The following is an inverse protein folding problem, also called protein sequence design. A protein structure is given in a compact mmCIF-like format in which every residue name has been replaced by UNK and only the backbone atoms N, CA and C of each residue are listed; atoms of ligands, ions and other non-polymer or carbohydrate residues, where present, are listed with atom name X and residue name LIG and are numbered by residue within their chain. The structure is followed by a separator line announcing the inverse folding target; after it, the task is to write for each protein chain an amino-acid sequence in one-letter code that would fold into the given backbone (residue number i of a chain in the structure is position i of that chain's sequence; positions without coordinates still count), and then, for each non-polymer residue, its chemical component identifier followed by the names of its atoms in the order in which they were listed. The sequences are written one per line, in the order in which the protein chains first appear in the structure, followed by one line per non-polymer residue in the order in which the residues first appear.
data_IF_369740584239
#
_entry.id   IF_369740584239
#
_cell.length_a   1.000
_cell.length_b   1.000
_cell.length_c   1.000
_cell.angle_alpha   90.00
_cell.angle_beta   90.00
_cell.angle_gamma   90.00
#
_symmetry.space_group_name_H-M   'P 1'
#
loop_
_entity.id
_entity.type
_entity.pdbx_description
1 polymer ?
#
# COMPACT_ATOMS: atom_id res chain seq x y z
N UNK A 1 24.53 15.25 3.37
CA UNK A 1 23.90 14.69 4.37
C UNK A 1 23.59 13.25 4.65
N UNK A 2 24.83 13.02 5.18
CA UNK A 2 24.51 11.25 5.88
C UNK A 2 22.95 10.80 6.52
N UNK A 3 22.28 9.79 5.78
CA UNK A 3 20.86 9.22 6.42
C UNK A 3 21.07 9.14 7.87
N UNK A 4 20.05 9.36 8.53
CA UNK A 4 20.10 9.66 9.41
C UNK A 4 20.16 8.19 10.30
N UNK A 5 19.67 7.08 9.73
CA UNK A 5 19.84 5.77 10.21
C UNK A 5 21.85 5.35 10.26
N UNK A 6 22.41 5.74 9.74
CA UNK A 6 24.07 5.43 9.07
C UNK A 6 24.76 6.59 10.54
N UNK A 7 24.61 7.38 11.00
CA UNK A 7 24.86 8.25 12.40
C UNK A 7 24.01 7.63 13.59
N UNK A 8 23.33 6.74 13.67
CA UNK A 8 22.75 6.14 14.44
C UNK A 8 22.88 5.26 14.80
N UNK A 9 23.34 3.84 13.66
CA UNK A 9 23.70 2.88 13.72
C UNK A 9 25.64 2.58 14.11
N UNK A 10 26.26 3.56 14.06
CA UNK A 10 27.37 4.35 14.17
C UNK A 10 28.52 3.33 12.77
N UNK A 11 27.80 3.38 11.12
CA UNK A 11 28.78 2.83 10.52
C UNK A 11 29.28 4.08 10.05
N UNK A 12 30.69 3.64 9.82
CA UNK A 12 31.85 5.15 9.56
C UNK A 12 31.74 5.55 8.28
N UNK A 13 31.91 4.87 7.92
CA UNK A 13 31.54 5.16 6.03
C UNK A 13 31.01 4.38 4.95
N UNK A 14 30.84 4.15 3.71
CA UNK A 14 29.90 3.83 2.88
C UNK A 14 29.61 2.46 2.67
N UNK A 15 31.53 1.88 2.87
CA UNK A 15 31.16 0.91 2.60
C UNK A 15 31.23 -0.39 3.54
N UNK A 16 31.19 0.10 5.20
CA UNK A 16 30.19 -0.83 5.67
C UNK A 16 29.09 -0.85 6.07
N UNK A 17 28.01 -0.12 5.23
CA UNK A 17 26.91 0.39 5.11
C UNK A 17 26.90 -0.37 4.09
N UNK A 18 27.14 -0.39 2.78
CA UNK A 18 27.10 -1.38 1.86
C UNK A 18 27.14 -2.99 1.99
N UNK A 19 28.14 -3.43 2.77
CA UNK A 19 28.30 -4.77 3.65
C UNK A 19 26.71 -4.95 4.41
N UNK A 20 26.88 -4.40 5.53
CA UNK A 20 25.49 -3.81 6.04
C UNK A 20 24.21 -4.82 5.07
N UNK A 21 24.55 -4.09 4.30
CA UNK A 21 23.25 -4.22 3.39
C UNK A 21 23.28 -5.47 2.75
N UNK A 22 24.36 -6.17 2.31
CA UNK A 22 24.82 -6.90 1.47
C UNK A 22 24.64 -8.03 2.57
N UNK A 23 24.97 -7.99 3.50
CA UNK A 23 24.53 -9.83 4.63
C UNK A 23 22.85 -9.25 4.65
N UNK A 24 22.23 -8.74 5.24
CA UNK A 24 20.59 -8.29 4.82
C UNK A 24 20.25 -9.05 4.16
N UNK A 25 20.28 -8.74 2.55
CA UNK A 25 19.88 -8.72 1.42
C UNK A 25 20.31 -10.17 0.90
N UNK A 26 21.58 -10.86 1.56
CA UNK A 26 21.66 -12.41 1.22
C UNK A 26 20.34 -13.21 2.47
N UNK A 27 20.15 -12.58 3.47
CA UNK A 27 19.23 -13.10 4.45
C UNK A 27 17.81 -13.11 3.77
N UNK A 28 17.75 -12.01 3.13
CA UNK A 28 16.08 -11.72 2.36
C UNK A 28 15.40 -12.38 2.06
N UNK A 29 15.53 -13.41 1.30
CA UNK A 29 14.71 -15.01 0.66
C UNK A 29 14.74 -15.96 1.72
N UNK A 30 15.17 -16.29 3.00
CA UNK A 30 15.03 -17.28 3.80
C UNK A 30 13.77 -16.38 5.01
N UNK A 31 14.09 -15.03 5.20
CA UNK A 31 13.04 -13.96 5.90
C UNK A 31 11.72 -14.06 5.05
N UNK A 32 11.78 -14.04 3.74
CA UNK A 32 10.53 -14.18 2.88
C UNK A 32 9.91 -15.37 2.98
N UNK A 33 11.03 -16.18 3.16
CA UNK A 33 10.07 -17.52 3.09
C UNK A 33 9.84 -18.42 4.67
N UNK A 34 10.10 -17.67 5.68
CA UNK A 34 9.14 -18.04 7.02
C UNK A 34 8.66 -17.36 7.28
N UNK A 35 8.33 -15.80 6.98
CA UNK A 35 7.16 -14.37 6.91
C UNK A 35 6.00 -15.96 5.46
N UNK A 36 6.30 -16.02 5.13
CA UNK A 36 5.31 -16.83 3.63
C UNK A 36 4.94 -18.06 4.13
N UNK A 37 5.54 -18.93 5.26
CA UNK A 37 5.07 -19.71 6.20
C UNK A 37 3.91 -19.68 7.02
N UNK A 38 4.25 -18.68 7.76
CA UNK A 38 3.54 -18.45 9.17
C UNK A 38 2.85 -17.39 8.47
N UNK A 39 2.41 -16.65 7.63
CA UNK A 39 1.79 -15.65 6.72
C UNK A 39 0.51 -16.26 6.52
N UNK A 40 0.36 -17.74 6.13
CA UNK A 40 -0.89 -18.49 5.48
C UNK A 40 -0.93 -17.81 3.59
N UNK A 41 -1.86 -18.44 3.10
CA UNK A 41 -2.20 -18.74 1.55
C UNK A 41 -2.70 -17.18 1.30
N UNK A 42 -3.57 -16.75 2.08
CA UNK A 42 -4.45 -15.61 1.76
C UNK A 42 -4.07 -14.20 2.10
N UNK A 43 -2.40 -14.09 2.06
CA UNK A 43 -1.53 -12.72 2.45
C UNK A 43 -1.55 -12.01 1.55
N UNK A 44 -3.09 -10.92 1.70
CA UNK A 44 -2.80 -9.58 0.71
C UNK A 44 -1.71 -8.64 1.91
N UNK A 45 -0.50 -8.50 0.28
CA UNK A 45 0.29 -7.24 1.17
C UNK A 45 -0.38 -5.74 1.65
N UNK A 46 0.31 -5.08 2.21
CA UNK A 46 -0.36 -3.85 2.28
C UNK A 46 -0.43 -2.86 0.84
N UNK A 47 0.67 -3.42 0.20
CA UNK A 47 0.33 -2.93 -1.37
C UNK A 47 -0.48 -3.45 -2.48
N UNK A 48 -0.43 -4.74 -2.29
CA UNK A 48 -1.79 -5.52 -3.04
C UNK A 48 -2.72 -4.68 -2.51
N UNK A 49 -3.53 -4.22 -1.20
CA UNK A 49 -4.48 -3.70 -0.55
C UNK A 49 -4.80 -2.65 -1.31
N UNK A 50 -3.65 -1.93 -1.38
CA UNK A 50 -3.35 0.02 -1.91
C UNK A 50 -3.57 -0.17 -3.67
N UNK A 51 -3.14 -1.02 -3.74
CA UNK A 51 -3.74 -0.87 -5.61
C UNK A 51 -4.92 -1.47 -5.89
N UNK A 52 -5.72 -2.25 -4.92
CA UNK A 52 -7.14 -2.97 -5.09
C UNK A 52 -8.13 -1.38 -4.96
N UNK A 53 -7.91 -0.63 -3.90
CA UNK A 53 -8.26 1.03 -3.58
C UNK A 53 -7.93 1.44 -4.66
N UNK A 54 -7.19 1.82 -5.41
CA UNK A 54 -6.62 2.13 -6.76
C UNK A 54 -7.31 1.71 -7.68
N UNK A 55 -7.33 0.66 -7.84
CA UNK A 55 -8.15 -0.13 -8.64
C UNK A 55 -9.92 0.23 -8.74
N UNK A 56 -10.51 0.28 -7.68
CA UNK A 56 -12.06 0.25 -7.76
C UNK A 56 -12.11 1.74 -7.96
N UNK A 57 -11.33 2.85 -7.41
CA UNK A 57 -11.19 4.19 -7.88
C UNK A 57 -11.31 4.64 -9.12
N UNK A 58 -10.82 3.43 -10.24
CA UNK A 58 -10.92 4.04 -11.26
C UNK A 58 -12.07 3.11 -12.31
N UNK A 59 -12.70 3.05 -11.68
CA UNK A 59 -13.72 2.40 -12.10
C UNK A 59 -15.13 3.24 -11.80
N UNK A 60 -14.98 4.82 -10.83
CA UNK A 60 -15.66 5.25 -11.27
C UNK A 60 -16.18 5.43 -13.07
N UNK A 61 -17.32 5.66 -13.85
CA UNK A 61 -18.07 6.12 -14.63
C UNK A 61 -17.36 7.36 -15.57
N UNK A 62 -17.24 6.89 -16.77
CA UNK A 62 -16.29 8.17 -17.21
C UNK A 62 -17.70 9.34 -17.48
N UNK A 63 -18.95 9.43 -17.50
CA UNK A 63 -19.60 10.20 -17.42
C UNK A 63 -19.29 11.08 -16.21
N UNK A 64 -19.18 10.61 -15.25
CA UNK A 64 -19.68 11.55 -14.05
C UNK A 64 -18.44 12.80 -13.87
N UNK A 65 -18.87 13.69 -13.01
CA UNK A 65 -17.63 15.19 -13.08
C UNK A 65 -16.82 14.42 -12.37
N UNK A 66 -15.52 15.56 -12.89
CA UNK A 66 -14.81 15.60 -12.43
C UNK A 66 -14.31 15.68 -11.07
N UNK A 67 -15.23 16.13 -10.42
CA UNK A 67 -15.08 16.44 -8.55
C UNK A 67 -15.35 15.47 -8.57
N UNK A 68 -16.33 14.21 -8.45
CA UNK A 68 -16.53 13.43 -8.12
C UNK A 68 -15.48 11.72 -8.45
N UNK A 69 -14.76 12.22 -10.01
CA UNK A 69 -13.54 11.35 -9.73
C UNK A 69 -12.73 11.51 -9.15
N UNK A 70 -12.19 12.94 -8.80
CA UNK A 70 -11.44 13.68 -7.46
C UNK A 70 -11.43 13.01 -6.13
N UNK A 71 -12.87 12.90 -6.11
CA UNK A 71 -13.29 13.01 -4.36
C UNK A 71 -13.04 10.99 -4.62
N UNK A 72 -13.20 10.12 -5.38
CA UNK A 72 -12.84 9.16 -5.02
C UNK A 72 -11.11 8.73 -4.93
N UNK A 73 -10.73 9.22 -5.52
CA UNK A 73 -9.24 9.17 -5.83
C UNK A 73 -8.41 9.35 -4.11
N UNK A 74 -9.19 10.75 -3.51
CA UNK A 74 -9.22 10.90 -2.53
C UNK A 74 -9.43 10.64 -1.10
N UNK A 75 -10.57 9.57 -1.33
CA UNK A 75 -11.08 8.41 -0.61
C UNK A 75 -10.32 7.34 -0.85
N UNK A 76 -9.74 7.07 -2.01
CA UNK A 76 -8.68 5.69 -2.58
C UNK A 76 -7.54 6.28 -1.15
N UNK A 77 -6.60 7.38 -1.49
CA UNK A 77 -5.78 7.92 -0.72
C UNK A 77 -6.02 8.18 0.77
N UNK A 78 -7.00 8.56 1.25
CA UNK A 78 -7.46 8.49 2.71
C UNK A 78 -7.64 7.12 3.46
N UNK A 79 -8.14 6.11 2.77
CA UNK A 79 -8.13 4.92 3.23
C UNK A 79 -7.11 3.72 3.41
N UNK A 80 -6.02 4.39 2.56
CA UNK A 80 -4.59 3.11 2.78
C UNK A 80 -3.98 4.41 3.75
N UNK A 81 -4.22 4.92 4.39
CA UNK A 81 -3.46 5.68 5.59
C UNK A 81 -4.63 5.57 6.57
N UNK A 82 -5.52 4.87 6.64
CA UNK A 82 -6.57 4.50 8.05
C UNK A 82 -6.02 3.94 8.65
N UNK A 83 -5.62 3.99 9.72
CA UNK A 83 -5.56 2.61 10.48
C UNK A 83 -6.24 1.89 11.28
N UNK A 84 -7.78 2.44 11.85
CA UNK A 84 -8.63 2.26 12.07
C UNK A 84 -9.39 1.63 11.55
N UNK A 85 -9.27 1.12 10.23
CA UNK A 85 -10.35 0.02 9.67
C UNK A 85 -9.79 -1.14 9.25
N UNK A 86 -10.24 -2.18 9.39
CA UNK A 86 -9.21 -3.58 8.37
C UNK A 86 -9.84 -3.17 7.14
N UNK A 87 -8.72 -4.12 6.28
CA UNK A 87 -9.46 -3.85 4.67
C UNK A 87 -10.63 -4.32 3.84
N UNK A 88 -11.12 -5.48 4.80
CA UNK A 88 -12.83 -5.51 4.16
C UNK A 88 -13.33 -4.01 4.39
N UNK A 89 -13.51 -3.22 4.96
CA UNK A 89 -14.31 -2.42 5.86
C UNK A 89 -13.73 -0.86 4.25
N UNK A 90 -12.49 -1.00 4.02
CA UNK A 90 -12.02 -0.25 3.28
C UNK A 90 -12.60 -0.42 1.82
N UNK A 91 -12.47 -1.68 1.12
CA UNK A 91 -12.89 -1.92 0.14
C UNK A 91 -14.00 -2.23 -0.10
N UNK A 92 -15.09 -2.84 1.19
CA UNK A 92 -16.59 -2.59 1.27
C UNK A 92 -17.15 -1.07 0.74
N UNK A 93 -16.38 0.19 1.35
CA UNK A 93 -16.38 1.64 1.74
C UNK A 93 -16.56 2.02 -0.37
N UNK A 94 -15.60 1.86 -0.81
CA UNK A 94 -15.27 1.84 -2.23
C UNK A 94 -15.79 1.46 -2.98
N UNK A 95 -16.08 0.07 -2.79
CA UNK A 95 -17.39 -0.65 -3.59
C UNK A 95 -18.46 0.34 -3.76
N UNK A 96 -18.87 0.33 -2.66
CA UNK A 96 -19.81 1.05 -2.44
C UNK A 96 -20.04 2.17 -2.86
N UNK A 97 -19.56 3.05 -2.48
CA UNK A 97 -19.47 4.75 -3.24
C UNK A 97 -19.09 4.90 -4.92
N UNK A 98 -18.36 3.57 -5.53
CA UNK A 98 -18.39 3.21 -6.79
C UNK A 98 -19.70 3.33 -7.40
N UNK A 99 -20.21 1.93 -6.62
CA UNK A 99 -21.56 1.78 -7.21
C UNK A 99 -22.51 2.68 -6.76
N UNK A 100 -22.71 3.63 -6.10
CA UNK A 100 -23.28 4.69 -5.85
C UNK A 100 -23.59 5.85 -6.89
N UNK A 101 -22.19 6.22 -7.51
CA UNK A 101 -21.28 7.08 -8.29
C UNK A 101 -22.21 6.23 -9.88
N UNK A 102 -22.58 5.34 -10.14
CA UNK A 102 -22.72 4.81 -11.62
C UNK A 102 -24.32 4.43 -11.71
N UNK A 103 -24.68 4.68 -10.57
CA UNK A 103 -26.31 4.75 -10.48
C UNK A 103 -26.76 5.62 -10.95
N UNK A 104 -26.03 6.89 -10.21
CA UNK A 104 -25.89 8.36 -10.58
C UNK A 104 -25.96 8.87 -11.71
N UNK A 105 -24.47 8.28 -12.45
CA UNK A 105 -23.61 8.72 -13.62
C UNK A 105 -23.63 7.34 -14.79
N UNK A 106 -24.83 7.04 -15.26
CA UNK A 106 -24.49 6.01 -16.32
C UNK A 106 -23.32 6.09 -17.32
#
# INVERSE_FOLDING_TARGET
MKPFIVAYEGIKDQEEWEEAIDEVMAQAPLIKEIVDHYSGPDRVTAKKQNEELDRIATTVPKSAPDSVKRFADRAALSLKSNPGWGFDKKYQFMEKLVAEVSQSYK
#
